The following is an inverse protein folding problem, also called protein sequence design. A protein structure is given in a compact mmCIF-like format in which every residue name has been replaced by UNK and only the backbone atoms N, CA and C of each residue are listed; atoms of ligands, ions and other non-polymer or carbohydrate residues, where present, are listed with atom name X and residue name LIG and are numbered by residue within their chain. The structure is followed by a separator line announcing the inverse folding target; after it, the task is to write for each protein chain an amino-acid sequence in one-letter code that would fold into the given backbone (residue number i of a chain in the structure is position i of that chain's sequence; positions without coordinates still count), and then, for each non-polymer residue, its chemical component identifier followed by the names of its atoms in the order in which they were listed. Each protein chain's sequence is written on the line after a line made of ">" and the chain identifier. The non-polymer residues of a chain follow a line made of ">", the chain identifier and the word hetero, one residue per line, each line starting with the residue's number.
data_IF_612053596377
#
_entry.id   IF_612053596377
#
_cell.length_a   1.000
_cell.length_b   1.000
_cell.length_c   1.000
_cell.angle_alpha   90.00
_cell.angle_beta   90.00
_cell.angle_gamma   90.00
#
_symmetry.space_group_name_H-M   'P 1'
#
loop_
_entity.id
_entity.type
_entity.pdbx_description
1 polymer ?
#
# COMPACT_ATOMS: atom_id res chain seq x y z
N UNK A 1 -7.38 -12.74 15.22
CA UNK A 1 -5.48 -13.34 15.54
C UNK A 1 -5.71 -14.37 16.34
N UNK A 2 -6.08 -15.11 16.74
CA UNK A 2 -6.22 -16.24 17.71
C UNK A 2 -6.62 -16.92 16.91
N UNK A 3 -8.33 -16.88 16.46
CA UNK A 3 -8.65 -17.72 15.18
C UNK A 3 -7.92 -18.67 14.33
N UNK A 4 -7.29 -17.86 14.23
CA UNK A 4 -6.39 -17.95 12.60
C UNK A 4 -5.14 -18.16 12.85
N UNK A 5 -4.46 -18.15 14.07
CA UNK A 5 -2.86 -18.37 14.42
C UNK A 5 -2.39 -17.29 14.35
N UNK A 6 -3.07 -16.01 14.30
CA UNK A 6 -1.82 -14.62 13.67
C UNK A 6 -1.76 -13.61 14.95
N UNK A 7 -0.31 -13.87 14.94
CA UNK A 7 0.35 -12.85 16.12
C UNK A 7 -0.14 -11.24 15.59
N UNK A 8 -0.38 -10.50 16.86
CA UNK A 8 -0.47 -9.13 16.80
C UNK A 8 0.58 -8.29 16.59
N UNK A 9 0.97 -7.86 15.34
CA UNK A 9 2.70 -6.86 15.52
C UNK A 9 2.05 -5.80 16.51
N UNK A 10 2.91 -5.32 17.92
CA UNK A 10 2.91 -4.36 18.00
C UNK A 10 4.37 -3.86 18.23
N UNK A 11 4.39 -2.55 17.77
CA UNK A 11 5.81 -1.49 17.15
C UNK A 11 6.16 -2.06 18.56
N UNK A 12 7.69 -2.69 18.45
CA UNK A 12 8.52 -2.77 19.69
C UNK A 12 8.89 -0.99 19.73
N UNK A 13 8.97 -1.06 21.64
CA UNK A 13 9.35 0.72 21.68
C UNK A 13 10.86 1.25 21.23
N UNK A 14 10.97 2.00 20.26
CA UNK A 14 12.04 2.42 19.73
C UNK A 14 12.43 1.85 18.45
N UNK A 15 11.31 1.08 18.02
CA UNK A 15 11.73 0.15 16.54
C UNK A 15 10.78 0.84 15.41
N UNK A 16 11.28 2.28 14.94
CA UNK A 16 10.43 3.01 13.75
C UNK A 16 10.49 2.41 12.37
N UNK A 17 11.53 1.50 12.40
CA UNK A 17 11.07 0.78 10.43
C UNK A 17 10.62 -0.32 10.13
N UNK A 18 9.72 -1.10 11.29
CA UNK A 18 8.42 -1.72 11.44
C UNK A 18 7.99 -0.88 10.65
N UNK A 19 7.63 0.35 11.09
CA UNK A 19 6.06 0.67 10.21
C UNK A 19 6.65 1.60 9.28
N UNK A 20 7.63 1.68 8.91
CA UNK A 20 8.23 3.27 7.63
C UNK A 20 7.68 2.35 6.19
N UNK A 21 7.42 1.15 6.04
CA UNK A 21 7.07 0.94 4.77
C UNK A 21 5.66 0.80 4.33
N UNK A 22 4.54 0.78 5.93
CA UNK A 22 3.87 1.19 5.50
C UNK A 22 3.13 2.74 5.34
N UNK A 23 4.09 3.38 6.52
CA UNK A 23 4.03 4.85 5.99
C UNK A 23 4.37 5.44 5.00
N UNK A 24 5.08 4.58 4.23
CA UNK A 24 5.86 5.09 2.86
C UNK A 24 5.04 5.09 1.73
N UNK A 25 3.94 4.16 2.27
CA UNK A 25 3.10 3.99 1.26
C UNK A 25 2.05 4.74 1.44
N UNK A 26 1.36 4.96 3.08
CA UNK A 26 0.36 6.12 2.85
C UNK A 26 0.68 7.28 2.26
N UNK A 27 1.50 7.76 2.72
CA UNK A 27 2.09 9.01 2.59
C UNK A 27 2.41 9.21 0.90
N UNK A 28 3.02 8.50 0.11
CA UNK A 28 2.30 8.17 -1.21
C UNK A 28 1.04 8.23 -1.90
N UNK A 29 0.09 7.60 -1.41
CA UNK A 29 -1.11 7.49 -1.66
C UNK A 29 -1.48 9.00 -1.40
N UNK A 30 -1.43 9.79 -0.23
CA UNK A 30 -1.98 10.76 -0.15
C UNK A 30 -1.24 11.58 -0.77
N UNK A 31 -0.24 11.95 -1.59
CA UNK A 31 0.73 12.64 -2.12
C UNK A 31 -0.02 12.67 -3.49
N UNK A 32 0.04 11.52 -4.19
CA UNK A 32 -0.52 10.94 -5.50
C UNK A 32 -1.97 11.39 -5.82
N UNK A 33 -2.74 10.53 -4.47
CA UNK A 33 -3.96 10.42 -5.30
C UNK A 33 -5.12 11.62 -4.79
N UNK A 34 -4.62 11.72 -3.21
CA UNK A 34 -5.54 12.89 -2.65
C UNK A 34 -5.32 13.91 -2.22
N UNK A 35 -4.26 14.34 -2.41
CA UNK A 35 -4.24 15.92 -2.03
C UNK A 35 -3.90 16.58 -3.79
N UNK A 36 -4.24 16.00 -4.55
CA UNK A 36 -4.25 16.45 -5.88
C UNK A 36 -5.85 17.00 -6.40
N UNK A 37 -7.15 16.33 -5.63
CA UNK A 37 -8.15 16.98 -5.69
C UNK A 37 -8.74 17.16 -4.41
N UNK A 38 -10.52 18.10 -4.05
CA UNK A 38 -10.70 18.55 -2.82
C UNK A 38 -12.31 17.17 -2.68
N UNK A 39 -11.72 16.50 -1.80
CA UNK A 39 -12.46 15.17 -1.55
C UNK A 39 -14.05 15.95 -0.34
N UNK A 40 -14.30 16.96 -0.40
CA UNK A 40 -15.50 17.49 0.72
C UNK A 40 -16.70 17.39 -0.09
N UNK A 41 -16.80 17.14 -1.52
CA UNK A 41 -17.88 17.18 -2.18
C UNK A 41 -17.95 16.21 -2.23
N UNK A 42 -17.35 14.78 -2.89
CA UNK A 42 -17.64 13.32 -2.86
C UNK A 42 -18.01 12.66 -1.33
N UNK A 43 -18.65 11.57 -2.06
CA UNK A 43 -19.53 10.60 -1.25
C UNK A 43 -18.45 9.72 -0.77
N UNK A 44 -18.62 9.18 0.42
CA UNK A 44 -18.05 8.02 0.98
C UNK A 44 -17.33 6.91 -0.19
N UNK A 45 -18.49 6.70 -1.27
CA UNK A 45 -18.31 5.87 -2.20
C UNK A 45 -16.86 6.14 -2.69
N UNK A 46 -17.42 7.08 -3.57
CA UNK A 46 -16.07 7.80 -4.21
C UNK A 46 -14.78 8.01 -3.65
N UNK A 47 -14.58 7.69 -2.11
CA UNK A 47 -13.70 7.79 -1.91
C UNK A 47 -12.85 6.24 -1.75
N UNK A 48 -13.63 4.99 -1.31
CA UNK A 48 -13.53 3.84 -1.27
C UNK A 48 -12.85 3.63 -2.51
N UNK A 49 -13.61 3.79 -3.49
CA UNK A 49 -13.54 3.29 -5.00
C UNK A 49 -12.04 4.08 -5.57
N UNK A 50 -11.68 5.46 -5.34
CA UNK A 50 -10.06 5.72 -5.13
C UNK A 50 -8.94 4.62 -4.56
N UNK A 51 -9.43 5.06 -3.45
CA UNK A 51 -8.64 3.54 -2.81
C UNK A 51 -8.23 2.40 -2.91
N UNK A 52 -9.50 1.59 -3.66
CA UNK A 52 -9.56 0.41 -4.26
C UNK A 52 -8.26 0.37 -5.35
N UNK A 53 -8.78 1.55 -6.50
CA UNK A 53 -8.18 1.25 -7.60
C UNK A 53 -6.91 2.40 -7.48
N UNK A 54 -6.28 2.77 -6.03
CA UNK A 54 -5.12 3.10 -6.06
C UNK A 54 -3.89 2.27 -5.45
N UNK A 55 -4.79 1.03 -4.76
CA UNK A 55 -3.97 -0.16 -3.92
C UNK A 55 -3.56 -0.73 -5.01
N UNK A 56 -4.50 -1.26 -6.04
CA UNK A 56 -4.87 -2.11 -7.52
C UNK A 56 -3.79 -1.68 -8.56
N UNK A 57 -3.52 -0.29 -8.54
CA UNK A 57 -2.65 0.49 -9.52
C UNK A 57 -1.13 0.51 -8.67
N UNK A 58 -0.99 0.34 -7.97
CA UNK A 58 0.32 0.51 -6.86
C UNK A 58 0.81 -1.04 -6.79
N UNK A 59 -0.16 -1.95 -6.52
CA UNK A 59 0.63 -3.08 -6.88
C UNK A 59 0.51 -4.01 -8.04
N UNK A 60 -0.03 -3.63 -9.01
CA UNK A 60 0.05 -4.04 -10.51
C UNK A 60 0.58 -3.77 -11.97
N UNK A 61 0.77 -2.50 -11.26
CA UNK A 61 0.84 -1.57 -12.62
C UNK A 61 2.26 -0.82 -12.11
N UNK A 62 2.64 0.38 -10.88
CA UNK A 62 3.42 0.73 -10.69
C UNK A 62 4.82 0.31 -10.72
N UNK A 63 5.59 0.82 -11.68
CA UNK A 63 6.60 0.38 -11.94
C UNK A 63 7.60 1.01 -10.72
N UNK A 64 8.46 0.15 -10.37
CA UNK A 64 9.46 0.52 -9.12
C UNK A 64 11.25 0.05 -9.94
N UNK A 65 11.71 1.38 -9.90
CA UNK A 65 13.60 0.86 -10.51
C UNK A 65 14.04 0.10 -9.38
N UNK A 66 13.53 0.14 -8.42
CA UNK A 66 14.13 -0.62 -7.24
C UNK A 66 14.33 -2.52 -7.59
N UNK A 67 12.51 -2.53 -8.00
CA UNK A 67 12.25 -3.51 -8.42
C UNK A 67 12.84 -4.18 -9.90
N UNK A 68 13.76 -3.75 -10.31
CA UNK A 68 14.21 -4.29 -12.14
C UNK A 68 13.20 -3.68 -12.84
N UNK A 69 12.47 -2.82 -12.77
CA UNK A 69 11.59 -2.22 -13.52
C UNK A 69 10.02 -2.79 -13.61
N UNK A 70 9.67 -3.43 -12.33
CA UNK A 70 8.60 -4.21 -12.03
C UNK A 70 7.80 -3.94 -11.73
N UNK A 71 5.74 -4.39 -11.23
CA UNK A 71 5.77 -3.86 -10.26
C UNK A 71 5.49 -5.13 -9.22
N UNK A 72 5.01 -4.23 -7.87
CA UNK A 72 4.77 -5.06 -6.75
C UNK A 72 4.85 -6.65 -6.89
N UNK A 73 3.36 -6.67 -7.63
CA UNK A 73 2.98 -8.03 -8.00
C UNK A 73 4.26 -8.89 -8.84
N UNK A 74 4.61 -8.53 -9.74
CA UNK A 74 5.19 -8.83 -11.05
C UNK A 74 6.98 -8.87 -10.44
N UNK A 75 7.14 -8.30 -9.45
CA UNK A 75 8.41 -8.59 -8.85
C UNK A 75 8.44 -10.02 -7.77
N UNK A 76 6.88 -9.82 -6.96
CA UNK A 76 6.93 -11.22 -5.76
C UNK A 76 6.53 -12.29 -6.85
N UNK A 77 6.13 -12.52 -8.04
CA UNK A 77 5.75 -13.71 -8.57
C UNK A 77 7.35 -14.06 -9.50
N UNK A 78 8.54 -13.09 -9.69
CA UNK A 78 9.68 -13.72 -10.09
C UNK A 78 10.46 -14.16 -9.19
N UNK A 79 10.17 -13.77 -7.73
CA UNK A 79 10.77 -14.63 -6.77
C UNK A 79 10.22 -15.92 -5.89
N UNK A 80 8.84 -16.43 -6.75
CA UNK A 80 8.58 -17.50 -6.68
C UNK A 80 7.24 -17.33 -5.53
N UNK A 81 7.44 -16.28 -5.01
CA UNK A 81 5.91 -16.05 -3.28
C UNK A 81 4.84 -15.59 -4.42
N UNK A 82 4.06 -16.41 -3.97
CA UNK A 82 2.40 -16.13 -3.69
C UNK A 82 1.90 -14.54 -3.78
N UNK A 83 1.42 -14.16 -5.11
CA UNK A 83 0.85 -12.70 -5.36
C UNK A 83 0.25 -12.43 -4.09
#
# INVERSE_FOLDING_TARGET
>A
MERFGLTRSMSAKGCSPDNAAAEGFFGRMKTEAVYPEKWEEHTRNEVLALVDEYIRWYNHERIKQSLGWMSPVQYRQSQGMAA
#
